data_IF_538775762882
#
_entry.id   IF_538775762882
#
_cell.length_a   1.000
_cell.length_b   1.000
_cell.length_c   1.000
_cell.angle_alpha   90.00
_cell.angle_beta   90.00
_cell.angle_gamma   90.00
#
_symmetry.space_group_name_H-M   'P 1'
#
loop_
_entity.id
_entity.type
_entity.pdbx_description
1 polymer ?
#
# COMPACT_ATOMS: atom_id res chain seq x y z
N UNK A 1 25.78 -6.09 8.03
CA UNK A 1 25.76 -4.55 7.02
C UNK A 1 24.78 -4.71 6.30
N UNK A 2 24.16 -3.45 5.67
CA UNK A 2 23.01 -3.82 4.89
C UNK A 2 22.98 -4.25 3.58
N UNK A 3 23.78 -5.41 3.07
CA UNK A 3 24.13 -6.25 2.23
C UNK A 3 22.24 -6.64 1.38
N UNK A 4 21.34 -6.98 2.27
CA UNK A 4 20.23 -6.74 1.94
C UNK A 4 19.52 -5.56 0.93
N UNK A 5 20.25 -4.08 0.74
CA UNK A 5 20.07 -3.27 0.11
C UNK A 5 20.29 -3.45 -1.42
N UNK A 6 21.31 -4.46 -1.68
CA UNK A 6 21.64 -4.91 -3.58
C UNK A 6 20.86 -5.94 -3.65
N UNK A 7 19.63 -6.42 -2.80
CA UNK A 7 18.96 -8.17 -3.29
C UNK A 7 18.00 -6.87 -4.79
N UNK A 8 17.38 -7.75 -5.62
CA UNK A 8 16.70 -7.30 -6.08
C UNK A 8 15.32 -7.31 -5.96
N UNK A 9 15.10 -8.71 -5.07
CA UNK A 9 13.75 -8.53 -4.07
C UNK A 9 14.43 -8.66 -2.64
N UNK A 10 13.75 -7.35 -1.73
CA UNK A 10 13.91 -7.70 -0.28
C UNK A 10 12.97 -7.55 0.33
N UNK A 11 13.12 -8.82 1.47
CA UNK A 11 12.05 -9.50 1.86
C UNK A 11 12.29 -8.86 3.71
N UNK A 12 11.60 -8.88 4.68
CA UNK A 12 11.83 -8.93 6.07
C UNK A 12 12.71 -10.24 6.50
N UNK A 13 12.53 -11.27 6.30
CA UNK A 13 13.53 -11.79 6.48
C UNK A 13 15.04 -12.18 5.96
N UNK A 14 15.38 -11.20 4.73
CA UNK A 14 16.45 -10.85 4.32
C UNK A 14 17.15 -9.65 5.30
N UNK A 15 16.32 -8.82 5.94
CA UNK A 15 16.92 -7.78 6.51
C UNK A 15 16.84 -8.03 7.92
N UNK A 16 16.19 -9.36 8.63
CA UNK A 16 16.14 -9.34 9.35
C UNK A 16 17.61 -10.25 10.10
N UNK A 17 18.14 -11.03 8.70
CA UNK A 17 19.49 -11.98 8.53
C UNK A 17 20.47 -10.95 9.12
N UNK A 18 20.62 -9.70 8.40
CA UNK A 18 21.70 -8.67 8.69
C UNK A 18 21.44 -7.75 9.65
N UNK A 19 20.32 -7.57 10.14
CA UNK A 19 19.93 -6.49 10.87
C UNK A 19 18.66 -6.60 11.38
N UNK A 20 18.58 -7.66 12.58
CA UNK A 20 17.58 -7.59 13.64
C UNK A 20 17.14 -6.81 14.35
N UNK A 21 17.84 -5.98 14.83
CA UNK A 21 17.73 -4.62 15.67
C UNK A 21 17.17 -3.79 15.15
N UNK A 22 16.82 -3.86 13.71
CA UNK A 22 16.34 -2.67 12.99
C UNK A 22 14.34 -3.13 12.45
N UNK A 23 14.87 -4.36 12.38
CA UNK A 23 13.52 -5.61 12.34
C UNK A 23 12.11 -5.16 13.57
N UNK A 24 13.36 -5.34 14.71
CA UNK A 24 12.21 -5.61 16.15
C UNK A 24 11.97 -3.78 16.61
N UNK A 25 12.99 -2.81 16.19
CA UNK A 25 12.52 -1.49 16.97
C UNK A 25 11.80 -0.86 15.38
N UNK A 26 12.00 -1.05 14.01
CA UNK A 26 11.41 -0.24 13.50
C UNK A 26 10.46 -0.78 11.99
N UNK A 27 9.55 -1.83 12.57
CA UNK A 27 8.80 -2.68 11.99
C UNK A 27 8.02 -2.54 10.48
N UNK A 28 7.82 -0.41 11.02
CA UNK A 28 6.84 0.04 9.92
C UNK A 28 7.92 0.33 8.83
N UNK A 29 9.07 0.43 9.16
CA UNK A 29 10.50 1.05 8.24
C UNK A 29 10.52 -0.57 7.11
N UNK A 30 11.31 -1.66 7.98
CA UNK A 30 10.82 -2.71 6.94
C UNK A 30 9.46 -2.69 5.95
N UNK A 31 8.38 -2.38 6.81
CA UNK A 31 7.42 -2.75 5.85
C UNK A 31 6.99 -1.85 4.66
N UNK A 32 7.69 -0.08 4.95
CA UNK A 32 8.36 0.80 3.80
C UNK A 32 9.17 0.28 2.37
N UNK A 33 10.29 -0.76 3.39
CA UNK A 33 11.54 -1.22 2.21
C UNK A 33 10.75 -2.59 1.08
N UNK A 34 9.40 -3.12 1.73
CA UNK A 34 9.04 -4.23 0.81
C UNK A 34 7.87 -3.97 0.41
N UNK A 35 7.06 -2.48 0.59
CA UNK A 35 6.37 -1.86 -0.26
C UNK A 35 7.02 -0.87 -1.38
N UNK A 36 7.87 -0.42 -1.14
CA UNK A 36 8.72 0.06 -2.08
C UNK A 36 8.88 -0.44 -3.41
N UNK A 37 9.21 -1.95 -3.20
CA UNK A 37 9.38 -2.41 -4.36
C UNK A 37 8.30 -2.82 -5.70
N UNK A 38 7.01 -2.56 -4.88
CA UNK A 38 5.86 -2.98 -5.40
C UNK A 38 5.60 -2.06 -6.33
N UNK A 39 4.75 -2.31 -7.70
CA UNK A 39 4.87 -1.79 -8.91
C UNK A 39 3.23 -0.54 -8.13
N UNK A 40 3.49 0.59 -8.95
CA UNK A 40 2.35 1.68 -8.21
C UNK A 40 2.03 1.94 -9.55
N UNK A 41 0.43 2.04 -9.66
CA UNK A 41 -0.23 2.50 -10.18
C UNK A 41 -0.60 3.71 -10.03
N UNK A 42 -1.48 5.00 -10.84
CA UNK A 42 -1.18 6.52 -10.58
C UNK A 42 -2.63 6.13 -11.76
N UNK A 43 -3.98 6.39 -11.34
CA UNK A 43 -5.49 6.70 -12.18
C UNK A 43 -5.61 8.23 -11.71
N UNK A 44 -5.63 9.13 -12.95
CA UNK A 44 -6.29 10.17 -12.78
C UNK A 44 -7.40 10.04 -12.61
N UNK A 45 -7.94 10.92 -11.98
CA UNK A 45 -9.99 11.17 -12.55
C UNK A 45 -9.67 12.31 -13.26
N UNK A 46 -11.59 12.12 -13.68
CA UNK A 46 -11.52 13.87 -14.04
C UNK A 46 -12.38 14.12 -12.59
N UNK A 47 -12.47 15.41 -12.84
CA UNK A 47 -12.94 16.36 -11.44
C UNK A 47 -14.74 15.58 -11.07
N UNK A 48 -15.63 15.42 -12.15
CA UNK A 48 -16.73 14.61 -11.80
C UNK A 48 -16.77 13.40 -11.13
N UNK A 49 -15.81 12.57 -11.63
CA UNK A 49 -15.56 11.25 -10.66
C UNK A 49 -15.24 11.24 -9.47
N UNK A 50 -13.86 12.08 -9.54
CA UNK A 50 -13.08 12.16 -8.14
C UNK A 50 -14.19 12.81 -6.92
N UNK A 51 -15.39 13.66 -7.02
CA UNK A 51 -16.16 13.96 -6.36
C UNK A 51 -17.24 13.19 -6.23
N UNK A 52 -17.54 12.26 -6.65
CA UNK A 52 -18.42 11.30 -7.09
C UNK A 52 -17.75 10.46 -5.80
N UNK A 53 -16.25 9.59 -6.17
CA UNK A 53 -15.44 9.10 -5.25
C UNK A 53 -15.55 9.55 -3.81
N UNK A 54 -14.92 10.81 -3.70
CA UNK A 54 -14.96 11.24 -2.43
C UNK A 54 -16.25 11.31 -1.78
N UNK A 55 -17.30 11.68 -2.22
CA UNK A 55 -18.25 11.03 -1.28
C UNK A 55 -19.20 9.97 -0.99
N UNK A 56 -18.29 8.97 -1.84
CA UNK A 56 -18.72 7.69 -1.52
C UNK A 56 -17.79 6.98 -0.19
N UNK A 57 -16.64 7.77 -0.34
CA UNK A 57 -15.46 6.99 0.67
C UNK A 57 -16.28 7.98 1.99
N UNK A 58 -16.21 9.32 2.15
CA UNK A 58 -17.23 9.86 3.03
C UNK A 58 -18.34 9.19 4.08
N UNK A 59 -19.22 8.75 2.69
CA UNK A 59 -20.31 7.72 3.27
C UNK A 59 -19.49 6.57 4.23
N UNK A 60 -19.26 5.88 3.55
CA UNK A 60 -18.43 4.86 3.78
C UNK A 60 -17.65 4.95 5.43
N UNK A 61 -16.80 5.71 5.28
CA UNK A 61 -15.52 5.56 6.34
C UNK A 61 -15.70 7.05 7.12
N UNK A 62 -16.94 7.65 7.19
CA UNK A 62 -17.56 9.45 7.87
C UNK A 62 -16.21 10.21 7.51
N UNK A 63 -15.05 10.00 6.50
CA UNK A 63 -14.01 11.35 6.59
C UNK A 63 -12.94 10.85 5.32
N UNK A 64 -12.67 11.88 4.30
CA UNK A 64 -12.05 11.73 3.21
C UNK A 64 -10.38 11.83 3.64
N UNK A 65 -9.83 10.80 3.93
CA UNK A 65 -8.00 10.86 3.91
C UNK A 65 -7.87 10.03 2.89
N UNK A 66 -6.34 9.91 2.52
CA UNK A 66 -5.56 8.66 1.71
C UNK A 66 -6.18 7.97 1.87
N UNK A 67 -5.84 7.19 3.52
CA UNK A 67 -5.98 5.87 4.00
C UNK A 67 -6.89 5.59 3.48
N UNK A 68 -8.32 6.04 3.89
CA UNK A 68 -9.72 5.69 3.62
C UNK A 68 -9.78 5.21 2.11
N UNK A 69 -9.05 6.10 1.22
CA UNK A 69 -9.42 6.53 -0.12
C UNK A 69 -8.42 5.25 -0.87
N UNK A 70 -7.79 4.94 -0.25
CA UNK A 70 -6.58 3.49 -0.86
C UNK A 70 -7.70 2.08 -0.37
N UNK A 71 -7.80 2.38 0.95
CA UNK A 71 -9.16 1.08 1.40
C UNK A 71 -9.92 1.07 0.68
N UNK A 72 -10.35 2.01 0.18
CA UNK A 72 -11.68 2.06 -0.68
C UNK A 72 -11.29 1.66 -2.11
N UNK A 73 -10.45 1.84 -2.73
CA UNK A 73 -9.23 1.58 -3.62
C UNK A 73 -9.59 0.45 -3.80
N UNK A 74 -9.00 -0.56 -3.12
CA UNK A 74 -9.06 -1.90 -2.55
C UNK A 74 -9.92 -2.70 -2.45
N UNK A 75 -10.64 -2.43 -1.71
CA UNK A 75 -11.83 -3.41 -1.56
C UNK A 75 -12.56 -2.88 -2.84
N UNK A 76 -12.25 -1.99 -3.91
CA UNK A 76 -13.67 -2.00 -5.31
C UNK A 76 -12.63 -3.26 -5.94
N UNK A 77 -11.91 -2.74 -6.37
CA UNK A 77 -10.14 -3.83 -7.10
C UNK A 77 -10.79 -5.33 -7.02
N UNK A 78 -10.96 -5.68 -5.19
CA UNK A 78 -10.73 -6.59 -5.08
C UNK A 78 -12.18 -7.48 -5.38
N UNK A 79 -13.51 -6.76 -5.38
CA UNK A 79 -14.63 -7.30 -5.49
C UNK A 79 -14.82 -7.59 -7.29
N UNK A 80 -14.24 -6.44 -7.53
CA UNK A 80 -14.24 -6.40 -9.31
C UNK A 80 -13.47 -7.81 -9.30
N UNK A 81 -12.52 -8.22 -8.93
CA UNK A 81 -11.73 -9.04 -9.14
C UNK A 81 -12.60 -10.69 -9.27
N UNK A 82 -13.30 -10.62 -7.96
CA UNK A 82 -13.92 -11.70 -7.41
C UNK A 82 -15.38 -11.60 -8.12
N UNK A 83 -15.33 -10.83 -9.01
CA UNK A 83 -17.09 -10.78 -10.12
C UNK A 83 -16.15 -11.76 -11.09
N UNK A 84 -15.22 -11.46 -11.85
CA UNK A 84 -14.77 -11.75 -13.00
C UNK A 84 -13.97 -12.84 -12.93
N UNK A 85 -13.78 -13.52 -11.83
CA UNK A 85 -13.07 -14.77 -11.58
C UNK A 85 -14.58 -15.54 -11.78
#
# INVERSE_FOLDING_TARGET
>A
MSEWLGKPRVSKEDIDEYQPSLVKSFPSLIKYYEDNQKFRLTLIFDHPLFDSFKKIVEKKYKKFTRFEADKAIMEAIEEWISKNK
#
